data_IF_422121125968
#
_entry.id   IF_422121125968
#
_cell.length_a   1.000
_cell.length_b   1.000
_cell.length_c   1.000
_cell.angle_alpha   90.00
_cell.angle_beta   90.00
_cell.angle_gamma   90.00
#
_symmetry.space_group_name_H-M   'P 1'
#
loop_
_entity.id
_entity.type
_entity.pdbx_description
1 polymer ?
#
# COMPACT_ATOMS: atom_id res chain seq x y z
N UNK A 1 1.76 -12.07 17.59
CA UNK A 1 1.14 -10.93 17.36
C UNK A 1 1.94 -9.96 15.81
N UNK A 2 1.15 -9.03 15.35
CA UNK A 2 2.31 -8.48 14.38
C UNK A 2 2.82 -7.38 14.88
N UNK A 3 4.32 -6.82 14.55
CA UNK A 3 4.80 -5.85 14.97
C UNK A 3 5.64 -4.94 13.42
N UNK A 4 6.47 -3.94 13.51
CA UNK A 4 6.94 -3.27 12.62
C UNK A 4 8.18 -4.15 11.63
N UNK A 5 8.63 -5.44 12.85
CA UNK A 5 9.39 -6.28 12.12
C UNK A 5 9.09 -7.76 11.85
N UNK A 6 8.20 -8.00 12.32
CA UNK A 6 7.69 -9.39 12.62
C UNK A 6 5.80 -9.62 11.53
N UNK A 7 5.76 -9.89 10.77
CA UNK A 7 4.10 -10.59 10.04
C UNK A 7 3.48 -11.44 11.06
N UNK A 8 2.20 -11.23 11.04
CA UNK A 8 1.52 -11.91 11.60
C UNK A 8 -0.06 -11.98 11.08
N UNK A 9 -0.06 -12.85 9.96
CA UNK A 9 -1.09 -12.68 9.43
C UNK A 9 -2.47 -13.81 10.78
N UNK A 10 -3.94 -13.58 10.83
CA UNK A 10 -4.71 -14.38 11.69
C UNK A 10 -6.04 -14.53 10.74
N UNK A 11 -6.94 -15.54 11.07
CA UNK A 11 -8.08 -15.60 10.83
C UNK A 11 -8.99 -14.65 10.70
N UNK A 12 -8.82 -13.97 12.34
CA UNK A 12 -9.31 -12.74 12.75
C UNK A 12 -9.69 -11.31 11.93
N UNK A 13 -8.49 -11.34 11.01
CA UNK A 13 -8.22 -10.30 10.76
C UNK A 13 -8.15 -10.38 9.33
N UNK A 14 -9.24 -10.27 8.42
CA UNK A 14 -9.45 -10.64 7.34
C UNK A 14 -9.65 -9.67 6.15
N UNK A 15 -9.46 -8.72 6.35
CA UNK A 15 -9.69 -7.43 5.90
C UNK A 15 -11.18 -7.03 5.65
N UNK A 16 -11.54 -6.26 4.21
CA UNK A 16 -12.67 -5.54 4.25
C UNK A 16 -13.55 -6.85 3.51
N UNK A 17 -12.28 -7.23 2.42
CA UNK A 17 -13.24 -8.92 1.98
C UNK A 17 -12.13 -10.09 2.46
N UNK A 18 -13.23 -10.83 2.56
CA UNK A 18 -12.62 -12.06 2.78
C UNK A 18 -13.33 -13.23 3.18
N UNK A 19 -13.25 -14.84 2.14
CA UNK A 19 -13.84 -15.52 2.02
C UNK A 19 -13.63 -16.13 3.73
N UNK A 20 -15.45 -16.66 3.91
CA UNK A 20 -15.91 -17.48 4.43
C UNK A 20 -14.50 -19.12 4.55
N UNK A 21 -14.56 -19.51 6.17
CA UNK A 21 -13.55 -20.56 6.00
C UNK A 21 -11.86 -20.35 6.18
N UNK A 22 -11.53 -19.45 6.34
CA UNK A 22 -10.03 -19.10 6.49
C UNK A 22 -9.33 -19.61 7.89
N UNK A 23 -8.61 -20.77 7.71
CA UNK A 23 -7.82 -21.44 8.92
C UNK A 23 -6.16 -20.78 9.21
N UNK A 24 -6.27 -21.34 10.18
CA UNK A 24 -4.72 -21.07 10.90
C UNK A 24 -3.84 -21.45 9.59
N UNK A 25 -3.62 -22.73 9.28
CA UNK A 25 -2.93 -23.09 8.47
C UNK A 25 -2.31 -22.43 7.21
N UNK A 26 -3.30 -21.71 6.62
CA UNK A 26 -2.88 -21.22 5.55
C UNK A 26 -2.53 -19.26 6.02
N UNK A 27 -3.01 -18.71 7.31
CA UNK A 27 -2.59 -17.37 7.57
C UNK A 27 -0.84 -17.89 8.38
N UNK A 28 -0.54 -19.24 8.77
CA UNK A 28 0.49 -19.19 9.00
C UNK A 28 1.45 -19.03 7.53
N UNK A 29 1.04 -19.83 6.63
CA UNK A 29 1.70 -20.17 5.74
C UNK A 29 2.53 -18.56 4.82
N UNK A 30 1.33 -18.06 4.86
CA UNK A 30 1.07 -16.51 4.66
C UNK A 30 2.00 -15.75 5.01
N UNK A 31 2.00 -15.82 6.51
CA UNK A 31 3.16 -15.04 7.42
C UNK A 31 4.42 -15.57 7.20
N UNK A 32 5.03 -16.83 7.00
CA UNK A 32 5.98 -17.04 6.92
C UNK A 32 6.67 -16.50 5.64
N UNK A 33 5.52 -16.52 4.02
CA UNK A 33 6.36 -16.60 3.21
C UNK A 33 6.84 -14.92 2.86
N UNK A 34 5.64 -14.10 3.25
CA UNK A 34 5.56 -12.63 3.69
C UNK A 34 6.78 -11.86 4.60
N UNK A 35 7.40 -13.28 5.32
CA UNK A 35 8.69 -12.07 6.12
C UNK A 35 9.62 -12.74 5.56
N UNK A 36 9.80 -14.03 5.11
CA UNK A 36 11.06 -14.08 4.21
C UNK A 36 10.79 -12.99 2.73
N UNK A 37 10.19 -12.77 2.12
CA UNK A 37 9.93 -11.58 1.22
C UNK A 37 10.50 -10.35 1.91
N UNK A 38 10.45 -9.79 2.68
CA UNK A 38 10.48 -8.81 3.24
C UNK A 38 11.78 -8.71 3.96
N UNK A 39 12.65 -10.17 4.30
CA UNK A 39 14.17 -10.32 4.98
C UNK A 39 15.13 -10.21 3.50
N UNK A 40 14.70 -10.70 2.48
CA UNK A 40 15.56 -10.96 1.32
C UNK A 40 15.45 -10.55 0.01
N UNK A 41 14.18 -9.51 0.27
CA UNK A 41 13.75 -8.88 -1.49
C UNK A 41 14.03 -7.26 -1.25
N UNK A 42 13.81 -6.71 -2.11
CA UNK A 42 13.95 -5.03 -2.12
C UNK A 42 12.58 -5.45 -2.98
N UNK A 43 12.28 -3.88 -2.40
CA UNK A 43 10.62 -3.69 -3.27
C UNK A 43 10.38 -3.57 -4.54
N UNK A 44 11.51 -3.95 -4.67
CA UNK A 44 11.78 -3.31 -6.56
C UNK A 44 12.19 -4.93 -6.92
N UNK A 45 11.45 -5.00 -8.18
CA UNK A 45 11.96 -6.63 -8.57
C UNK A 45 13.45 -7.04 -9.19
N UNK A 46 13.12 -5.35 -10.01
CA UNK A 46 14.45 -5.39 -11.01
C UNK A 46 15.25 -3.94 -11.09
N UNK A 47 15.89 -3.81 -12.04
CA UNK A 47 17.09 -2.53 -11.45
C UNK A 47 15.82 -1.54 -12.62
N UNK A 48 15.09 -1.28 -13.38
CA UNK A 48 14.21 -0.61 -13.32
C UNK A 48 13.11 -0.43 -12.82
N UNK A 49 12.84 -0.37 -11.71
CA UNK A 49 11.94 -0.24 -10.18
C UNK A 49 10.68 -0.63 -11.31
N UNK A 50 10.18 -1.79 -11.77
CA UNK A 50 9.64 -2.66 -11.42
C UNK A 50 9.40 -2.94 -10.29
N UNK A 51 8.06 -3.09 -9.73
CA UNK A 51 7.80 -3.32 -7.64
C UNK A 51 7.56 -4.91 -8.02
N UNK A 52 8.23 -5.27 -6.86
CA UNK A 52 7.66 -6.49 -5.67
C UNK A 52 6.27 -6.18 -5.63
N UNK A 53 5.50 -7.36 -6.18
CA UNK A 53 3.98 -7.74 -5.86
C UNK A 53 3.91 -8.94 -4.56
N UNK A 54 4.78 -9.28 -4.63
CA UNK A 54 4.55 -10.20 -3.34
C UNK A 54 3.68 -10.04 -2.24
N UNK A 55 3.59 -9.00 -1.79
CA UNK A 55 2.74 -8.96 -0.46
C UNK A 55 1.06 -9.04 -1.15
N UNK A 56 1.05 -8.45 -2.13
CA UNK A 56 -0.62 -8.00 -2.72
C UNK A 56 -0.98 -9.30 -3.45
N UNK A 57 -0.25 -9.96 -3.79
CA UNK A 57 -0.92 -11.29 -4.57
C UNK A 57 -0.98 -12.14 -3.15
N UNK A 58 0.43 -12.51 -2.22
CA UNK A 58 -0.05 -13.35 -1.25
C UNK A 58 -1.46 -13.23 -0.21
N UNK A 59 -1.66 -11.46 0.48
CA UNK A 59 -3.09 -11.13 0.60
C UNK A 59 -3.68 -11.53 -0.01
N UNK A 60 -4.17 -11.01 -1.05
CA UNK A 60 -5.28 -11.19 -2.20
C UNK A 60 -5.83 -13.11 -1.95
N UNK A 61 -4.58 -13.64 -2.40
CA UNK A 61 -5.24 -14.91 -2.33
C UNK A 61 -5.30 -15.63 -1.10
N UNK A 62 -4.65 -15.29 0.19
CA UNK A 62 -4.81 -15.56 1.12
C UNK A 62 -6.66 -15.15 1.51
N UNK A 63 -6.76 -14.29 1.72
CA UNK A 63 -8.20 -13.34 1.64
C UNK A 63 -9.13 -14.27 0.87
N UNK A 64 -9.24 -14.88 -0.66
CA UNK A 64 -9.24 -15.49 -1.32
C UNK A 64 -9.69 -17.03 -1.53
N UNK A 65 -9.44 -17.63 -0.04
CA UNK A 65 -9.25 -18.99 0.62
C UNK A 65 -8.12 -19.92 0.42
N UNK A 66 -7.25 -19.60 -0.55
CA UNK A 66 -5.77 -20.40 -0.87
C UNK A 66 -5.18 -21.40 0.29
N UNK A 67 -5.06 -22.31 -0.04
CA UNK A 67 -4.74 -23.39 0.62
C UNK A 67 -3.21 -22.96 1.14
N UNK A 68 -2.42 -23.41 1.87
CA UNK A 68 -0.91 -23.40 2.17
C UNK A 68 -0.23 -24.16 1.30
N UNK A 69 -0.47 -24.81 0.09
CA UNK A 69 -0.07 -25.41 -0.56
C UNK A 69 0.12 -24.25 -1.66
N UNK A 70 -1.49 -23.71 -2.33
CA UNK A 70 -1.09 -22.95 -2.90
C UNK A 70 -0.32 -21.84 -2.60
N UNK A 71 -0.70 -21.34 -1.46
CA UNK A 71 0.21 -20.15 -1.26
C UNK A 71 2.16 -19.96 -1.77
N UNK A 72 2.31 -21.48 -1.10
CA UNK A 72 3.90 -21.63 -1.41
C UNK A 72 4.64 -21.78 -2.88
N UNK A 73 2.79 -22.52 -3.42
CA UNK A 73 3.81 -22.42 -5.17
C UNK A 73 3.42 -21.11 -5.83
N UNK A 74 2.33 -20.68 -5.65
CA UNK A 74 2.96 -19.09 -6.05
C UNK A 74 3.95 -18.33 -5.51
N UNK A 75 4.05 -18.66 -4.04
CA UNK A 75 5.24 -17.55 -3.73
C UNK A 75 6.71 -17.87 -4.33
N UNK A 76 7.11 -19.67 -4.66
CA UNK A 76 7.72 -20.23 -5.36
C UNK A 76 8.12 -19.60 -6.55
N UNK A 77 6.70 -18.89 -6.97
CA UNK A 77 7.51 -18.53 -8.52
C UNK A 77 7.62 -17.25 -9.03
N UNK A 78 7.18 -16.81 -7.47
CA UNK A 78 7.28 -14.56 -8.08
C UNK A 78 8.79 -14.64 -7.28
N UNK A 79 9.32 -15.28 -6.14
CA UNK A 79 10.56 -15.48 -5.16
C UNK A 79 12.13 -15.76 -5.98
N UNK A 80 11.89 -16.12 -7.21
CA UNK A 80 12.82 -16.37 -8.28
C UNK A 80 13.08 -15.16 -9.18
N UNK A 81 11.57 -14.50 -9.10
CA UNK A 81 12.16 -12.84 -10.11
C UNK A 81 12.27 -11.60 -9.32
N UNK A 82 12.52 -11.77 -8.27
CA UNK A 82 12.97 -10.84 -7.45
C UNK A 82 14.47 -10.63 -6.87
N UNK A 83 14.64 -9.28 -6.91
CA UNK A 83 16.14 -8.96 -6.58
C UNK A 83 16.63 -8.97 -4.89
N UNK A 84 17.60 -9.82 -4.35
CA UNK A 84 18.12 -8.95 -3.45
C UNK A 84 17.53 -8.18 -2.71
N UNK A 85 17.81 -7.86 -1.21
CA UNK A 85 17.65 -7.02 -0.84
C UNK A 85 19.20 -6.33 -0.46
N UNK A 86 20.07 -6.81 -0.06
CA UNK A 86 21.49 -6.03 -0.46
C UNK A 86 22.27 -6.65 -1.39
N UNK A 87 23.22 -5.91 -1.72
CA UNK A 87 23.78 -4.87 -1.82
C UNK A 87 23.55 -3.98 -3.07
N UNK A 88 22.35 -3.13 -3.21
CA UNK A 88 22.45 -2.06 -4.31
C UNK A 88 22.66 -0.56 -3.34
N UNK A 89 23.12 -0.02 -4.13
CA UNK A 89 23.91 1.26 -3.28
C UNK A 89 22.58 2.23 -3.51
N UNK A 90 21.22 1.47 -2.37
CA UNK A 90 19.86 2.34 -2.24
C UNK A 90 19.47 2.50 -1.28
N UNK A 91 18.73 3.41 -0.69
CA UNK A 91 18.45 3.83 0.58
C UNK A 91 17.10 2.45 1.15
N UNK A 92 16.61 1.83 0.05
CA UNK A 92 14.95 0.96 0.69
C UNK A 92 15.28 0.75 2.05
N UNK A 93 16.44 -0.56 2.28
CA UNK A 93 16.52 -0.61 3.61
C UNK A 93 16.56 0.20 4.60
N UNK A 94 17.64 1.40 4.73
CA UNK A 94 17.76 2.25 5.66
C UNK A 94 16.71 2.85 6.09
N UNK A 95 15.63 2.83 5.23
CA UNK A 95 14.58 3.69 4.96
C UNK A 95 13.27 2.89 5.91
N UNK A 96 13.63 1.59 5.38
CA UNK A 96 12.63 0.33 6.42
C UNK A 96 13.29 0.84 7.54
N UNK A 97 14.06 0.19 7.57
CA UNK A 97 14.45 -0.10 9.11
C UNK A 97 14.33 1.24 9.92
N UNK A 98 14.49 2.52 9.41
CA UNK A 98 13.92 3.66 10.05
C UNK A 98 12.57 4.01 10.41
N UNK A 99 11.44 3.14 9.56
CA UNK A 99 10.29 3.10 9.26
C UNK A 99 9.33 2.10 10.53
N UNK A 100 10.23 1.15 10.91
CA UNK A 100 10.51 0.05 11.69
C UNK A 100 10.03 0.73 13.27
N UNK A 101 11.36 1.64 13.28
CA UNK A 101 11.93 2.24 14.82
C UNK A 101 10.78 3.32 15.36
N UNK A 102 10.28 4.19 14.02
CA UNK A 102 9.07 5.16 14.02
C UNK A 102 7.86 4.23 14.40
N UNK A 103 7.73 3.36 13.44
CA UNK A 103 6.15 2.63 13.79
C UNK A 103 6.38 1.65 15.57
N UNK A 104 7.34 1.20 15.90
CA UNK A 104 7.77 0.92 17.39
C UNK A 104 7.78 1.49 18.15
N UNK A 105 8.30 2.82 18.36
CA UNK A 105 8.38 4.00 19.05
C UNK A 105 6.66 4.85 19.54
N UNK A 106 6.47 5.11 18.30
CA UNK A 106 5.27 5.90 17.99
C UNK A 106 4.27 5.00 17.90
N UNK A 107 3.89 4.28 17.26
CA UNK A 107 2.69 3.81 16.83
C UNK A 107 2.54 4.04 15.49
N UNK A 108 1.73 3.52 14.71
CA UNK A 108 1.11 3.51 13.16
C UNK A 108 0.42 5.08 13.08
N UNK A 109 -0.61 5.13 13.73
CA UNK A 109 -1.74 6.34 13.61
C UNK A 109 -0.44 7.40 14.22
N UNK A 110 0.61 7.72 14.90
CA UNK A 110 1.17 8.88 14.93
C UNK A 110 2.37 8.66 13.66
N UNK A 111 3.09 7.87 13.41
CA UNK A 111 3.59 7.87 12.06
C UNK A 111 2.53 8.11 10.92
N UNK A 112 1.41 7.98 10.38
CA UNK A 112 0.88 8.27 9.47
C UNK A 112 0.23 9.83 9.48
N UNK A 113 0.13 10.60 11.04
CA UNK A 113 0.09 12.04 11.00
C UNK A 113 1.56 12.76 11.13
N UNK A 114 2.34 12.14 11.00
CA UNK A 114 3.54 12.89 10.75
C UNK A 114 3.89 12.79 9.55
N UNK A 115 4.40 11.94 8.72
CA UNK A 115 4.69 11.63 8.36
C UNK A 115 3.49 12.05 6.73
N UNK A 116 2.60 11.85 6.48
CA UNK A 116 1.95 12.22 5.18
C UNK A 116 0.63 13.30 5.39
N UNK A 117 0.40 13.50 7.17
CA UNK A 117 -0.69 14.35 7.03
C UNK A 117 -0.18 15.64 8.21
N UNK A 118 1.21 15.68 9.00
CA UNK A 118 1.08 16.78 9.51
C UNK A 118 1.22 18.45 8.14
N UNK A 119 0.73 18.49 7.12
CA UNK A 119 0.91 19.62 5.89
C UNK A 119 2.52 19.90 5.67
N UNK A 120 3.31 19.63 6.24
CA UNK A 120 4.97 20.27 6.77
C UNK A 120 5.40 19.73 4.90
N UNK A 121 6.63 20.30 4.55
CA UNK A 121 7.41 19.60 3.45
C UNK A 121 7.67 18.23 3.27
N UNK A 122 7.89 17.98 4.42
CA UNK A 122 8.13 15.97 4.17
C UNK A 122 7.10 15.33 4.03
N UNK A 123 5.95 15.93 5.37
CA UNK A 123 4.61 14.98 4.94
C UNK A 123 4.36 15.15 3.29
N UNK A 124 4.18 16.16 2.73
CA UNK A 124 3.62 16.95 1.30
C UNK A 124 4.62 15.49 0.43
N UNK A 125 5.78 15.86 0.47
CA UNK A 125 6.62 15.30 -0.66
C UNK A 125 6.12 13.81 -0.29
N UNK A 126 6.36 13.43 0.80
CA UNK A 126 6.16 11.91 1.44
C UNK A 126 4.42 11.50 0.47
N UNK A 127 3.41 12.15 0.91
CA UNK A 127 2.43 12.10 0.09
C UNK A 127 1.91 12.21 -1.00
N UNK A 128 2.46 12.65 -2.09
CA UNK A 128 2.53 12.92 -3.30
C UNK A 128 3.59 11.45 -3.63
N UNK A 129 5.31 11.20 -3.27
CA UNK A 129 5.33 9.90 -3.32
C UNK A 129 4.42 8.82 -3.22
N UNK A 130 2.96 8.69 -2.43
CA UNK A 130 2.30 7.42 -2.03
C UNK A 130 1.59 7.51 -3.54
N UNK A 131 1.56 8.44 -4.46
CA UNK A 131 1.09 8.51 -5.62
C UNK A 131 2.23 7.98 -6.83
N UNK A 132 3.52 7.75 -6.43
CA UNK A 132 4.06 7.74 -7.55
C UNK A 132 4.38 6.11 -8.11
N UNK A 133 5.57 5.86 -9.28
CA UNK A 133 5.65 4.45 -9.39
C UNK A 133 4.45 3.33 -9.93
N UNK A 134 3.22 4.13 -10.81
CA UNK A 134 2.02 3.89 -10.46
C UNK A 134 0.85 3.56 -9.48
N UNK A 135 1.04 4.17 -8.29
CA UNK A 135 0.19 3.93 -6.62
C UNK A 135 0.83 3.07 -6.26
N UNK A 136 2.18 2.04 -6.30
CA UNK A 136 2.38 1.01 -5.77
C UNK A 136 2.34 1.11 -3.97
N UNK A 137 3.33 2.22 -3.62
CA UNK A 137 3.49 2.85 -2.11
C UNK A 137 1.90 2.67 -1.52
N UNK A 138 1.04 3.76 -2.28
CA UNK A 138 -0.44 3.72 -1.54
C UNK A 138 -1.52 2.13 -1.52
N UNK A 139 -0.65 1.72 -2.39
CA UNK A 139 -1.61 -0.38 -2.63
C UNK A 139 -1.01 -0.67 -1.10
N UNK A 140 0.50 -0.68 -1.72
CA UNK A 140 1.17 -1.63 -0.82
C UNK A 140 0.79 -0.87 1.12
N UNK A 141 0.57 0.47 1.26
CA UNK A 141 -0.12 1.05 2.31
C UNK A 141 -1.42 0.55 2.51
N UNK A 142 -2.22 0.59 1.81
CA UNK A 142 -3.63 -0.37 2.06
C UNK A 142 -3.48 -1.43 2.67
N UNK A 143 -3.03 -2.52 1.97
CA UNK A 143 -2.57 -3.86 2.17
C UNK A 143 -2.24 -3.79 4.02
N UNK A 144 -1.34 -3.32 4.19
CA UNK A 144 -0.75 -3.05 5.17
C UNK A 144 -1.85 -2.59 6.55
N UNK A 145 -2.54 -2.06 6.00
CA UNK A 145 -3.87 -1.19 7.32
C UNK A 145 -5.04 -2.20 6.95
N UNK A 146 -5.34 -2.46 5.71
CA UNK A 146 -6.24 -3.63 5.92
C UNK A 146 -6.02 -5.14 7.02
N UNK A 147 -4.75 -5.31 6.87
CA UNK A 147 -4.57 -6.55 7.17
C UNK A 147 -3.83 -6.40 8.38
N UNK A 148 -4.10 -5.47 8.88
CA UNK A 148 -2.99 -5.08 10.27
C UNK A 148 -1.64 -5.41 10.80
N UNK A 149 -0.81 -5.15 9.82
CA UNK A 149 0.57 -5.67 9.77
C UNK A 149 1.25 -4.08 9.84
N UNK A 150 2.25 -3.64 10.61
CA UNK A 150 3.06 -2.79 10.93
C UNK A 150 3.85 -2.86 9.84
N UNK A 151 4.60 -4.24 9.76
CA UNK A 151 5.63 -4.45 9.47
C UNK A 151 5.52 -3.84 7.56
N UNK A 152 4.45 -4.27 6.87
CA UNK A 152 3.84 -3.92 5.44
C UNK A 152 4.15 -2.36 5.65
N UNK A 153 3.22 -1.52 6.21
CA UNK A 153 3.11 -0.03 6.44
C UNK A 153 4.76 -0.07 6.70
N UNK A 154 5.35 -0.17 7.39
CA UNK A 154 6.99 0.30 7.26
C UNK A 154 7.34 -0.01 5.48
N UNK A 155 6.73 -0.62 4.69
CA UNK A 155 7.71 -1.10 3.66
C UNK A 155 7.09 -0.41 2.83
N UNK A 156 6.00 0.19 2.92
CA UNK A 156 4.99 1.08 2.01
C UNK A 156 5.65 2.61 2.38
N UNK A 157 6.36 2.98 3.60
CA UNK A 157 6.83 4.44 3.89
C UNK A 157 8.34 4.25 2.93
N UNK A 158 9.30 2.73 3.43
CA UNK A 158 10.39 2.97 2.70
C UNK A 158 10.18 2.82 1.40
N UNK A 159 9.10 2.23 0.57
CA UNK A 159 8.45 2.31 -0.62
C UNK A 159 8.69 4.13 -1.44
N UNK A 160 7.77 4.88 -0.69
CA UNK A 160 7.46 5.72 -1.26
C UNK A 160 8.79 6.59 -0.81
N UNK A 161 9.43 6.83 -0.15
CA UNK A 161 10.62 7.18 0.39
C UNK A 161 11.69 7.03 -0.70
N UNK A 162 12.00 6.09 -1.73
CA UNK A 162 12.95 5.52 -3.06
C UNK A 162 12.34 6.00 -4.27
N UNK A 163 10.83 6.08 -3.95
CA UNK A 163 10.30 7.36 -5.51
C UNK A 163 10.77 8.46 -5.96
N UNK A 164 11.27 8.89 -6.95
CA UNK A 164 10.63 10.40 -7.33
C UNK A 164 9.58 11.15 -6.99
N UNK A 165 9.98 12.39 -6.53
CA UNK A 165 8.60 13.05 -6.15
C UNK A 165 7.72 13.97 -7.72
N UNK A 166 7.63 13.16 -8.52
CA UNK A 166 7.54 14.00 -10.34
C UNK A 166 6.00 14.56 -10.10
N UNK A 167 4.75 13.26 -8.95
CA UNK A 167 3.97 14.10 -9.35
C UNK A 167 3.65 15.27 -8.16
N UNK A 168 4.42 15.73 -6.95
CA UNK A 168 4.38 16.71 -5.94
C UNK A 168 4.76 17.58 -7.16
N UNK A 169 5.93 17.94 -7.84
CA UNK A 169 6.21 19.00 -8.42
C UNK A 169 5.46 19.42 -9.92
N UNK A 170 5.31 18.17 -10.78
CA UNK A 170 4.63 18.59 -11.66
C UNK A 170 2.80 18.71 -12.00
N UNK A 171 2.18 18.17 -10.34
CA UNK A 171 0.88 18.26 -10.73
C UNK A 171 -0.06 18.41 -9.32
N UNK A 172 0.77 17.97 -8.45
CA UNK A 172 -0.47 18.38 -7.04
C UNK A 172 0.12 19.74 -6.51
N UNK A 173 0.95 20.14 -5.93
CA UNK A 173 1.51 21.28 -5.80
C UNK A 173 0.45 22.46 -6.91
N UNK A 174 0.50 22.52 -8.18
CA UNK A 174 0.03 23.43 -9.22
C UNK A 174 -1.40 23.57 -9.10
N UNK A 175 -1.87 21.50 -8.67
CA UNK A 175 -3.10 22.04 -9.04
C UNK A 175 -3.67 22.62 -7.07
N UNK A 176 -3.44 21.91 -6.25
CA UNK A 176 -3.84 23.07 -5.25
C UNK A 176 -3.32 24.56 -5.09
N UNK A 177 -2.29 25.02 -5.79
CA UNK A 177 -2.41 26.39 -5.89
C UNK A 177 -3.10 27.20 -6.96
N UNK A 178 -3.59 26.75 -7.82
CA UNK A 178 -4.55 26.54 -8.53
C UNK A 178 -5.84 26.73 -8.20
N UNK A 179 -6.46 26.15 -6.83
CA UNK A 179 -7.47 25.27 -6.22
C UNK A 179 -7.50 26.80 -5.36
N UNK A 180 -6.70 27.09 -5.12
CA UNK A 180 -6.69 28.87 -4.00
C UNK A 180 -5.61 28.36 -2.64
N UNK A 181 -4.72 27.36 -3.38
CA UNK A 181 -3.93 26.77 -1.76
C UNK A 181 -5.35 26.13 -0.95
N UNK A 182 -4.09 25.14 0.28
CA UNK A 182 -5.26 24.88 1.04
C UNK A 182 -6.58 25.41 1.50
N UNK A 183 -7.46 24.93 0.85
CA UNK A 183 -9.11 25.94 0.94
C UNK A 183 -9.02 25.41 2.99
N UNK A 184 -10.36 26.19 3.05
CA UNK A 184 -10.90 26.58 4.35
C UNK A 184 -11.39 24.94 4.73
N UNK A 185 -10.36 24.03 5.73
CA UNK A 185 -11.17 23.28 6.62
C UNK A 185 -12.49 23.40 6.87
N UNK A 186 -13.35 22.45 5.72
CA UNK A 186 -14.76 22.46 6.00
C UNK A 186 -15.08 21.35 7.45
N UNK A 187 -16.67 21.38 7.98
CA UNK A 187 -17.11 20.53 8.81
C UNK A 187 -17.04 19.54 8.82
N UNK A 188 -17.10 18.75 7.38
CA UNK A 188 -17.07 17.37 7.16
C UNK A 188 -16.02 16.78 6.77
N UNK A 189 -16.15 15.44 8.02
CA UNK A 189 -14.81 14.79 7.45
C UNK A 189 -15.21 13.63 6.00
N UNK A 190 -13.58 13.05 5.68
CA UNK A 190 -13.51 12.63 4.50
C UNK A 190 -14.78 11.71 3.76
N UNK A 191 -14.85 10.77 5.09
CA UNK A 191 -15.83 9.41 5.10
C UNK A 191 -17.24 10.18 4.52
N UNK A 192 -17.99 11.81 5.38
CA UNK A 192 -19.17 12.05 5.38
C UNK A 192 -19.12 12.84 4.01
N UNK A 193 -17.74 13.12 3.33
CA UNK A 193 -17.93 13.64 1.92
C UNK A 193 -18.21 12.36 0.45
N UNK A 194 -17.82 11.36 1.33
CA UNK A 194 -17.50 10.02 0.50
C UNK A 194 -19.08 9.03 0.77
N UNK A 195 -19.52 9.55 1.53
CA UNK A 195 -20.87 9.18 2.03
C UNK A 195 -21.69 10.05 1.28
N UNK A 196 -21.84 10.91 1.33
CA UNK A 196 -22.52 11.94 0.48
C UNK A 196 -22.46 11.74 -1.17
N UNK A 197 -21.15 11.89 -1.64
CA UNK A 197 -21.19 11.56 -2.87
C UNK A 197 -21.13 10.23 -3.56
N UNK A 198 -21.50 9.40 -2.24
CA UNK A 198 -22.01 7.52 -2.79
C UNK A 198 -23.70 7.92 -2.86
N UNK A 199 -24.80 9.09 -2.01
CA UNK A 199 -25.68 9.02 -2.24
C UNK A 199 -26.20 10.31 -3.18
N UNK A 200 -25.41 11.20 -3.62
CA UNK A 200 -26.18 11.89 -4.34
C UNK A 200 -26.16 11.44 -6.27
N UNK A 201 -27.38 12.05 -6.16
CA UNK A 201 -27.78 11.03 -7.98
C UNK A 201 -27.52 11.97 -8.90
N UNK A 202 -26.55 13.55 -9.01
CA UNK A 202 -26.08 13.72 -9.79
C UNK A 202 -24.09 12.95 -10.07
N UNK A 203 -23.85 12.53 -8.65
CA UNK A 203 -22.26 11.75 -8.79
C UNK A 203 -22.48 10.84 -9.45
N UNK A 204 -23.99 10.13 -9.18
CA UNK A 204 -24.27 8.57 -9.33
C UNK A 204 -24.60 8.59 -11.41
N UNK A 205 -25.02 9.61 -11.45
CA UNK A 205 -25.72 10.20 -12.67
C UNK A 205 -24.49 9.88 -13.89
N UNK A 206 -23.31 10.77 -13.04
CA UNK A 206 -21.56 11.25 -14.03
C UNK A 206 -21.19 9.85 -14.73
N UNK A 207 -20.54 10.45 -15.43
CA UNK A 207 -20.02 9.31 -16.44
C UNK A 207 -19.01 8.09 -15.16
N UNK A 208 -19.35 7.44 -15.18
CA UNK A 208 -18.03 6.28 -14.55
C UNK A 208 -17.64 5.70 -15.42
N UNK A 209 -16.16 4.90 -15.65
CA UNK A 209 -15.32 4.28 -15.95
C UNK A 209 -16.12 2.86 -16.56
N UNK A 210 -17.01 2.68 -16.25
CA UNK A 210 -17.82 1.69 -16.52
C UNK A 210 -18.62 1.59 -17.72
N UNK A 211 -19.51 2.89 -17.30
CA UNK A 211 -20.04 3.27 -18.85
C UNK A 211 -19.76 3.56 -20.69
N UNK A 212 -18.10 3.06 -19.74
CA UNK A 212 -17.53 3.11 -21.52
C UNK A 212 -16.56 2.32 -21.74
N UNK A 213 -16.97 0.97 -21.05
CA UNK A 213 -16.33 -0.24 -21.91
C UNK A 213 -17.36 -0.75 -22.97
N UNK A 214 -18.69 -0.46 -23.33
CA UNK A 214 -19.90 -1.11 -24.21
C UNK A 214 -19.52 -0.30 -25.76
N UNK A 215 -18.17 0.71 -25.81
CA UNK A 215 -18.28 1.74 -26.92
C UNK A 215 -16.88 1.22 -27.63
N UNK A 216 -16.18 0.03 -27.17
CA UNK A 216 -14.70 -0.47 -27.83
C UNK A 216 -14.90 -1.87 -28.02
N UNK A 217 -16.17 -2.63 -28.23
CA UNK A 217 -16.02 -3.86 -28.79
C UNK A 217 -16.74 -4.16 -30.11
N UNK A 218 -16.78 -2.62 -31.40
CA UNK A 218 -17.21 -2.17 -32.48
C UNK A 218 -15.71 -1.87 -33.27
N UNK A 219 -14.79 -2.36 -33.16
CA UNK A 219 -13.84 -2.41 -34.77
C UNK A 219 -13.39 -3.67 -34.52
#
# INVERSE_FOLDING_TARGET
MATATNICITPEHVGIFGTSGLNHASARKVSEVLQHDMENHHVYLNMIQFHNHIVHLMLTIWALGASPETIQVQYDREDKRQRPVFPRNENYPNYLASFQREIDTKGVPEVMNEYLFSGDRLAESLLSRMFAGLVHPIIHLGFGIEFQQPAIIAQAFAQASVHEDYLGEAFFIPAEETAGGLGLRGDKTLVEIIDQMRTDQKVKAGPTTETRIDSWMVC
#
